data_IF_354053452920
#
_entry.id   IF_354053452920
#
_cell.length_a   1.000
_cell.length_b   1.000
_cell.length_c   1.000
_cell.angle_alpha   90.00
_cell.angle_beta   90.00
_cell.angle_gamma   90.00
#
_symmetry.space_group_name_H-M   'P 1'
#
loop_
_entity.id
_entity.type
_entity.pdbx_description
1 polymer ?
#
# COMPACT_ATOMS: atom_id res chain seq x y z
N UNK A 1 18.48 18.48 -47.77
CA UNK A 1 17.14 18.19 -47.25
C UNK A 1 16.89 16.66 -47.34
N UNK A 2 16.98 16.34 -47.83
CA UNK A 2 16.17 14.69 -47.70
C UNK A 2 16.95 13.87 -46.85
N UNK A 3 18.64 13.98 -46.72
CA UNK A 3 19.26 13.39 -45.47
C UNK A 3 18.80 14.36 -44.55
N UNK A 4 18.82 15.42 -43.92
CA UNK A 4 18.06 16.05 -42.77
C UNK A 4 17.06 15.42 -42.22
N UNK A 5 15.93 14.98 -43.38
CA UNK A 5 14.50 14.22 -43.34
C UNK A 5 14.53 12.65 -42.79
N UNK A 6 15.60 12.16 -43.23
CA UNK A 6 16.04 10.84 -43.08
C UNK A 6 16.50 11.04 -41.36
N UNK A 7 17.22 11.71 -40.95
CA UNK A 7 18.18 11.74 -39.61
C UNK A 7 16.85 12.14 -38.75
N UNK A 8 16.33 13.02 -38.83
CA UNK A 8 14.76 13.34 -38.32
C UNK A 8 14.33 12.23 -37.74
N UNK A 9 13.66 11.65 -38.92
CA UNK A 9 12.49 10.26 -38.88
C UNK A 9 13.38 9.25 -37.85
N UNK A 10 14.82 8.99 -38.47
CA UNK A 10 15.54 7.90 -38.00
C UNK A 10 15.73 8.15 -35.98
N UNK A 11 16.10 9.39 -35.73
CA UNK A 11 15.67 9.57 -34.27
C UNK A 11 14.52 9.73 -33.74
N UNK A 12 13.51 10.03 -34.05
CA UNK A 12 11.88 9.78 -33.81
C UNK A 12 11.72 8.28 -33.94
N UNK A 13 12.08 7.33 -34.89
CA UNK A 13 11.54 5.98 -35.10
C UNK A 13 12.60 5.53 -33.52
N UNK A 14 13.96 5.76 -33.11
CA UNK A 14 14.67 5.20 -32.03
C UNK A 14 14.01 5.86 -31.02
N UNK A 15 13.81 7.19 -31.07
CA UNK A 15 13.29 7.31 -29.83
C UNK A 15 11.55 6.36 -29.14
N UNK A 16 10.74 6.64 -30.33
CA UNK A 16 9.54 5.78 -30.23
C UNK A 16 9.95 4.24 -29.51
N UNK A 17 11.04 3.82 -30.13
CA UNK A 17 11.12 2.48 -29.68
C UNK A 17 11.66 2.17 -28.46
N UNK A 18 12.13 3.24 -27.97
CA UNK A 18 12.66 3.27 -26.43
C UNK A 18 11.84 3.49 -25.62
N UNK A 19 11.04 4.88 -25.60
CA UNK A 19 9.90 5.34 -24.80
C UNK A 19 8.54 4.37 -24.85
N UNK A 20 8.17 3.81 -26.06
CA UNK A 20 7.04 3.08 -25.60
C UNK A 20 7.18 2.01 -25.12
N UNK A 21 8.13 1.31 -25.03
CA UNK A 21 8.04 -0.08 -23.89
C UNK A 21 7.97 0.52 -22.24
N UNK A 22 8.85 1.50 -22.28
CA UNK A 22 8.63 2.06 -20.61
C UNK A 22 7.64 2.53 -20.43
N UNK A 23 6.71 3.78 -21.17
CA UNK A 23 5.43 4.26 -21.03
C UNK A 23 4.66 3.09 -20.58
N UNK A 24 4.51 1.87 -21.37
CA UNK A 24 3.98 1.13 -21.62
C UNK A 24 4.26 0.26 -20.50
N UNK A 25 4.92 -0.35 -19.88
CA UNK A 25 5.26 -1.14 -18.36
C UNK A 25 5.37 0.02 -17.97
N UNK A 26 5.30 0.87 -17.46
CA UNK A 26 4.81 1.90 -15.99
C UNK A 26 3.55 2.07 -16.11
N UNK A 27 2.92 2.21 -17.67
CA UNK A 27 0.76 2.08 -17.49
C UNK A 27 0.54 0.97 -16.89
N UNK A 28 0.90 -0.65 -17.52
CA UNK A 28 0.91 -1.86 -17.34
C UNK A 28 0.76 -1.80 -15.56
N UNK A 29 2.08 -1.43 -15.01
CA UNK A 29 2.18 -1.63 -14.11
C UNK A 29 1.14 -0.74 -12.81
N UNK A 30 1.02 0.52 -13.31
CA UNK A 30 -0.13 1.26 -12.33
C UNK A 30 -1.36 0.33 -12.80
N UNK A 31 -2.35 0.18 -13.63
CA UNK A 31 -2.94 -0.79 -14.05
C UNK A 31 -3.43 -1.66 -13.18
N UNK A 32 -2.67 -2.71 -13.03
CA UNK A 32 -2.04 -3.56 -12.60
C UNK A 32 -2.37 -3.63 -10.97
N UNK A 33 -1.64 -2.67 -10.36
CA UNK A 33 -1.90 -2.33 -8.72
C UNK A 33 -3.38 -1.50 -8.67
N UNK A 34 -4.00 -1.71 -9.53
CA UNK A 34 -5.15 -0.25 -9.13
C UNK A 34 -6.38 -1.81 -9.34
N UNK A 35 -6.06 -2.85 -9.95
CA UNK A 35 -7.34 -3.80 -10.87
C UNK A 35 -7.30 -5.25 -10.31
N UNK A 36 -5.99 -4.98 -8.92
CA UNK A 36 -6.23 -6.00 -8.50
C UNK A 36 -7.19 -6.70 -7.57
N UNK A 37 -8.31 -5.70 -7.17
CA UNK A 37 -9.53 -5.72 -6.94
C UNK A 37 -10.55 -5.27 -7.82
N UNK A 38 -11.69 -5.93 -7.46
CA UNK A 38 -13.12 -5.86 -8.41
C UNK A 38 -13.55 -4.42 -7.85
N UNK A 39 -13.42 -4.28 -6.11
CA UNK A 39 -14.04 -3.32 -5.46
C UNK A 39 -13.30 -2.84 -4.27
N UNK A 40 -13.23 -1.93 -4.19
CA UNK A 40 -11.97 -1.18 -2.90
C UNK A 40 -12.93 0.36 -2.93
N UNK A 41 -13.28 -0.29 -1.02
CA UNK A 41 -13.49 0.38 0.11
C UNK A 41 -12.82 0.82 0.84
N UNK A 42 -12.73 2.04 1.18
CA UNK A 42 -12.05 2.73 2.68
C UNK A 42 -12.97 3.67 3.28
N UNK A 43 -12.58 3.76 4.89
CA UNK A 43 -13.39 4.63 4.97
C UNK A 43 -12.09 5.24 6.42
N UNK A 44 -11.71 6.80 6.46
CA UNK A 44 -11.16 7.21 7.93
C UNK A 44 -11.63 7.17 9.22
N UNK A 45 -10.62 6.52 9.82
CA UNK A 45 -11.70 6.84 11.47
C UNK A 45 -11.35 8.36 11.88
N UNK A 46 -12.83 8.76 12.53
CA UNK A 46 -12.77 10.42 12.35
C UNK A 46 -11.91 10.77 14.09
N UNK A 47 -11.02 9.42 14.71
CA UNK A 47 -10.62 9.79 15.89
C UNK A 47 -9.51 10.60 16.13
N UNK A 48 -9.03 10.70 15.36
CA UNK A 48 -7.40 11.39 14.50
C UNK A 48 -8.02 13.30 14.76
N UNK A 49 -9.19 13.21 14.27
CA UNK A 49 -9.85 14.67 13.75
C UNK A 49 -10.85 15.44 14.64
N UNK A 50 -11.70 14.25 15.13
CA UNK A 50 -13.17 14.55 16.17
C UNK A 50 -13.40 13.41 16.80
N UNK A 51 -13.51 13.19 17.81
CA UNK A 51 -14.46 12.19 18.80
C UNK A 51 -15.70 11.27 18.19
N UNK A 52 -16.46 12.54 18.00
CA UNK A 52 -18.07 12.49 17.84
C UNK A 52 -18.75 11.56 16.09
N UNK A 53 -17.60 11.30 15.64
CA UNK A 53 -18.60 11.35 13.97
C UNK A 53 -17.30 9.90 13.23
N UNK A 54 -17.90 8.54 13.97
CA UNK A 54 -17.64 7.65 13.24
C UNK A 54 -18.53 7.68 11.81
N UNK A 55 -17.48 7.58 10.78
CA UNK A 55 -18.95 7.65 9.28
C UNK A 55 -19.49 6.34 9.41
N UNK A 56 -20.58 6.90 9.20
CA UNK A 56 -21.98 5.95 8.92
C UNK A 56 -21.46 4.23 7.76
N UNK A 57 -21.28 3.07 8.58
CA UNK A 57 -20.34 2.40 7.86
C UNK A 57 -20.97 1.80 6.52
N UNK A 58 -19.72 2.60 5.48
CA UNK A 58 -19.88 2.41 4.07
C UNK A 58 -20.33 0.88 3.99
N UNK A 59 -19.63 0.31 4.82
CA UNK A 59 -19.30 -1.78 4.56
C UNK A 59 -20.87 -2.03 4.13
N UNK A 60 -21.34 -1.64 5.00
CA UNK A 60 -23.45 -2.21 5.57
C UNK A 60 -23.72 -1.76 3.86
N UNK A 61 -23.45 -0.73 3.81
CA UNK A 61 -24.31 -0.05 2.02
C UNK A 61 -23.63 -1.26 1.18
N UNK A 62 -22.39 -1.42 1.26
CA UNK A 62 -21.87 -2.20 -0.10
C UNK A 62 -22.54 -3.60 0.51
N UNK A 63 -22.54 -3.94 1.67
CA UNK A 63 -22.89 -5.76 1.80
C UNK A 63 -24.57 -5.83 1.30
N UNK A 64 -25.33 -4.41 1.20
CA UNK A 64 -26.63 -4.81 0.88
C UNK A 64 -26.52 -4.77 -0.30
N UNK A 65 -25.99 -3.40 -1.24
CA UNK A 65 -25.43 -3.61 -2.45
C UNK A 65 -25.45 -5.19 -3.00
N UNK A 66 -24.17 -5.69 -2.81
CA UNK A 66 -24.12 -7.08 -3.10
C UNK A 66 -24.55 -7.92 -3.34
N UNK A 67 -25.65 -7.44 -1.83
CA UNK A 67 -27.38 -9.28 -1.54
C UNK A 67 -27.85 -8.79 -2.60
N UNK A 68 -28.46 -7.22 -2.61
CA UNK A 68 -29.49 -7.27 -3.56
C UNK A 68 -29.15 -7.09 -4.64
N UNK A 69 -27.91 -7.27 -5.80
CA UNK A 69 -27.62 -7.57 -6.96
C UNK A 69 -27.05 -9.21 -7.40
N UNK A 70 -27.39 -9.86 -5.97
CA UNK A 70 -26.72 -11.48 -6.04
C UNK A 70 -25.73 -11.58 -7.03
N UNK A 71 -24.63 -10.27 -6.40
CA UNK A 71 -22.66 -10.56 -6.70
C UNK A 71 -22.25 -11.88 -6.06
N UNK A 72 -21.88 -12.70 -6.09
CA UNK A 72 -21.15 -14.02 -5.71
C UNK A 72 -19.84 -12.75 -5.72
N UNK A 73 -19.28 -13.01 -4.47
CA UNK A 73 -17.90 -12.40 -3.77
C UNK A 73 -16.69 -13.89 -3.41
N UNK A 74 -16.04 -13.88 -4.52
CA UNK A 74 -15.02 -14.93 -4.41
C UNK A 74 -14.01 -14.83 -3.21
N UNK A 75 -13.80 -13.32 -2.99
CA UNK A 75 -12.92 -12.86 -1.78
C UNK A 75 -13.59 -11.88 -1.31
N UNK A 76 -13.43 -11.29 0.11
CA UNK A 76 -13.86 -10.44 1.16
C UNK A 76 -12.70 -9.81 2.25
N UNK A 77 -11.79 -9.46 2.28
CA UNK A 77 -11.31 -8.81 2.67
C UNK A 77 -11.23 -7.32 4.01
N UNK A 78 -11.43 -7.38 4.72
CA UNK A 78 -11.46 -6.32 5.85
C UNK A 78 -10.19 -6.17 6.80
N UNK A 79 -9.59 -4.94 6.52
CA UNK A 79 -8.27 -4.70 7.56
C UNK A 79 -7.89 -3.41 7.74
N UNK A 80 -7.52 -3.31 8.69
CA UNK A 80 -6.93 -1.71 9.37
C UNK A 80 -6.04 -1.21 8.90
N UNK A 81 -5.50 0.06 8.85
CA UNK A 81 -4.32 0.88 8.97
C UNK A 81 -4.18 1.57 10.08
N UNK A 82 -2.83 1.60 10.80
CA UNK A 82 -2.83 2.10 11.45
C UNK A 82 -1.42 2.92 11.91
N UNK A 83 -1.13 4.08 12.41
CA UNK A 83 -0.13 5.14 13.07
C UNK A 83 0.87 4.54 13.96
N UNK A 84 2.42 3.67 13.54
CA UNK A 84 3.28 3.37 14.58
C UNK A 84 3.51 4.28 15.36
N UNK A 85 3.40 6.30 15.19
CA UNK A 85 3.60 6.99 16.25
C UNK A 85 2.14 8.11 15.97
N UNK A 86 1.52 7.97 16.63
CA UNK A 86 0.56 9.23 16.55
C UNK A 86 0.61 10.43 16.92
N UNK A 87 2.20 10.84 17.24
CA UNK A 87 2.45 12.26 17.34
C UNK A 87 3.20 12.59 15.88
N UNK A 88 3.00 11.79 14.71
CA UNK A 88 4.03 11.78 13.49
C UNK A 88 2.83 12.65 12.35
N UNK A 89 1.57 12.26 12.77
CA UNK A 89 0.14 12.83 12.23
C UNK A 89 0.26 14.31 12.11
N UNK A 90 0.19 14.74 13.28
CA UNK A 90 0.28 16.15 13.80
C UNK A 90 1.57 16.91 13.17
N UNK A 91 2.67 16.72 13.54
CA UNK A 91 3.78 17.06 13.13
C UNK A 91 4.41 17.28 11.29
N UNK A 92 3.32 16.62 10.65
CA UNK A 92 3.72 16.82 9.50
C UNK A 92 3.65 17.96 8.12
N UNK A 93 4.46 18.03 7.69
CA UNK A 93 4.35 19.46 6.44
C UNK A 93 3.33 18.91 6.13
N UNK A 94 2.63 19.57 5.20
CA UNK A 94 1.48 20.06 4.30
C UNK A 94 1.28 18.48 3.03
N UNK A 95 2.82 18.33 2.84
CA UNK A 95 2.70 17.18 1.91
C UNK A 95 3.38 16.11 2.52
N UNK A 96 3.76 15.60 3.38
CA UNK A 96 4.65 14.31 3.49
C UNK A 96 3.30 13.36 4.30
N UNK A 97 3.19 12.55 3.77
CA UNK A 97 2.02 11.48 4.42
C UNK A 97 2.81 10.40 5.76
N UNK A 98 2.11 10.34 6.40
CA UNK A 98 2.53 9.09 7.44
C UNK A 98 3.07 8.00 6.91
N UNK A 99 4.27 6.88 6.95
CA UNK A 99 4.46 5.83 6.71
C UNK A 99 3.10 5.06 7.66
N UNK A 100 2.38 4.27 7.40
CA UNK A 100 1.11 3.39 8.09
C UNK A 100 1.61 1.83 8.21
N UNK A 101 0.78 1.70 8.93
CA UNK A 101 1.12 0.39 9.21
C UNK A 101 -0.08 -0.92 8.76
N UNK A 102 0.21 -2.23 8.49
CA UNK A 102 -0.76 -3.33 8.84
C UNK A 102 -0.46 -4.34 9.50
N UNK A 103 -1.46 -4.85 10.06
CA UNK A 103 -1.39 -6.22 11.60
C UNK A 103 -0.70 -7.34 10.78
N UNK A 104 0.03 -8.23 10.99
CA UNK A 104 0.37 -9.57 10.41
C UNK A 104 -0.49 -10.08 9.74
N UNK A 105 -1.63 -10.78 10.66
CA UNK A 105 -2.55 -11.38 10.54
C UNK A 105 -3.34 -10.66 9.07
N UNK A 106 -4.07 -9.34 9.16
CA UNK A 106 -4.43 -8.65 8.33
C UNK A 106 -3.98 -8.74 6.98
N UNK A 107 -2.69 -8.77 6.90
CA UNK A 107 -1.56 -8.67 5.29
C UNK A 107 -1.34 -10.20 5.15
N UNK A 108 -1.37 -11.24 6.08
CA UNK A 108 -1.72 -12.40 5.47
C UNK A 108 -2.78 -12.99 4.92
N UNK A 109 -3.97 -12.21 5.37
CA UNK A 109 -5.15 -12.24 4.90
C UNK A 109 -5.26 -11.84 3.28
N UNK A 110 -4.53 -10.94 3.26
CA UNK A 110 -4.69 -10.20 1.78
C UNK A 110 -3.30 -10.77 0.99
N UNK A 111 -2.46 -11.67 1.35
CA UNK A 111 -1.71 -12.51 1.10
C UNK A 111 -1.81 -13.86 0.63
N UNK A 112 -3.09 -14.55 1.11
CA UNK A 112 -3.77 -15.65 1.23
C UNK A 112 -4.49 -15.24 -0.26
N UNK A 113 -5.20 -14.41 -0.09
CA UNK A 113 -6.71 -14.08 -1.43
C UNK A 113 -5.61 -13.76 -2.87
N UNK A 114 -4.37 -13.53 -2.62
CA UNK A 114 -3.88 -12.88 -3.89
C UNK A 114 -3.19 -14.11 -4.38
N UNK A 115 -3.48 -14.97 -3.64
CA UNK A 115 -2.79 -16.35 -3.85
C UNK A 115 -0.90 -16.63 -3.06
N UNK A 116 -0.77 -16.00 -2.43
CA UNK A 116 1.20 -15.68 -2.10
C UNK A 116 1.00 -16.34 -0.81
N UNK A 117 2.12 -16.74 -0.71
CA UNK A 117 2.71 -17.13 0.84
C UNK A 117 2.81 -16.36 2.11
N UNK A 118 2.16 -17.02 3.05
CA UNK A 118 1.66 -16.29 4.06
C UNK A 118 3.40 -15.72 5.12
N UNK A 119 3.55 -14.99 5.65
CA UNK A 119 4.27 -14.88 6.39
C UNK A 119 4.55 -14.91 7.99
N UNK A 120 5.63 -15.02 8.75
CA UNK A 120 5.57 -14.56 10.19
C UNK A 120 6.81 -14.03 10.55
N UNK A 121 6.68 -13.15 11.65
CA UNK A 121 7.47 -12.17 12.12
C UNK A 121 7.76 -12.50 13.73
N UNK A 122 8.59 -12.45 14.39
CA UNK A 122 8.78 -12.39 16.16
C UNK A 122 8.58 -11.44 16.44
N UNK A 123 7.94 -11.33 17.91
CA UNK A 123 7.27 -10.31 18.38
C UNK A 123 7.66 -8.78 18.66
N UNK A 124 9.12 -8.83 18.13
CA UNK A 124 9.58 -7.59 18.28
C UNK A 124 10.35 -7.48 17.13
N UNK A 125 9.73 -7.64 15.90
CA UNK A 125 10.30 -7.89 14.20
C UNK A 125 8.99 -7.02 13.81
N UNK A 126 9.56 -6.15 12.87
CA UNK A 126 8.84 -5.53 11.57
C UNK A 126 9.66 -5.99 9.94
N UNK A 127 8.13 -6.08 9.29
CA UNK A 127 8.79 -6.07 7.39
C UNK A 127 8.39 -4.98 7.36
N UNK A 128 8.29 -4.70 5.70
CA UNK A 128 8.06 -3.35 4.98
C UNK A 128 7.23 -4.33 3.42
N UNK A 129 6.02 -4.12 3.22
CA UNK A 129 6.07 -4.25 1.83
C UNK A 129 5.76 -2.88 1.18
N UNK A 130 6.64 -3.19 -0.10
CA UNK A 130 6.60 -2.59 -1.38
C UNK A 130 5.83 -1.88 -2.17
N UNK A 131 5.49 -1.05 -2.68
CA UNK A 131 4.81 -0.57 -4.13
C UNK A 131 5.99 -1.02 -5.24
N UNK A 132 5.49 -1.87 -6.23
CA UNK A 132 6.03 -2.35 -7.88
C UNK A 132 7.03 -1.20 -8.54
N UNK A 133 6.26 0.32 -7.95
CA UNK A 133 6.82 1.45 -8.71
C UNK A 133 7.89 1.82 -7.67
N UNK A 134 8.18 1.27 -6.81
CA UNK A 134 9.84 1.71 -5.85
C UNK A 134 10.97 1.43 -6.13
N UNK A 135 11.59 2.24 -6.66
CA UNK A 135 12.84 1.66 -6.87
C UNK A 135 13.83 1.06 -6.82
N UNK A 136 14.65 0.18 -6.91
CA UNK A 136 15.67 -0.50 -5.70
C UNK A 136 16.50 0.04 -4.61
N UNK A 137 17.12 1.44 -5.52
CA UNK A 137 17.81 2.36 -4.51
C UNK A 137 17.04 3.14 -3.32
N UNK A 138 15.98 2.97 -3.50
CA UNK A 138 14.80 4.09 -2.79
C UNK A 138 14.90 2.89 -1.72
N UNK A 139 14.09 1.48 -1.95
CA UNK A 139 13.95 0.37 -1.18
C UNK A 139 15.56 0.34 0.00
N UNK A 140 16.56 0.09 -0.86
CA UNK A 140 18.29 0.19 0.26
C UNK A 140 18.23 0.76 0.79
N UNK A 141 17.99 2.37 -0.02
CA UNK A 141 18.24 3.35 1.33
C UNK A 141 17.34 3.71 2.35
N UNK A 142 16.24 3.11 2.63
CA UNK A 142 15.63 3.28 3.05
C UNK A 142 15.54 2.41 4.62
N UNK A 143 15.48 0.96 3.75
CA UNK A 143 16.22 -0.47 4.34
C UNK A 143 17.37 0.32 5.50
N UNK A 144 18.83 0.78 5.15
CA UNK A 144 19.64 1.07 6.10
C UNK A 144 19.49 2.02 7.24
N UNK A 145 18.50 2.88 6.19
CA UNK A 145 18.34 3.93 7.40
C UNK A 145 17.37 3.39 8.85
N UNK A 146 16.17 2.53 8.00
CA UNK A 146 15.13 2.04 9.35
C UNK A 146 15.84 0.40 9.59
N UNK A 147 16.34 0.27 10.40
CA UNK A 147 16.97 -0.97 10.50
C UNK A 147 16.41 -0.98 12.05
N UNK A 148 15.20 -0.32 12.71
CA UNK A 148 14.85 -0.10 14.16
C UNK A 148 13.98 0.81 13.50
N UNK A 149 12.36 0.70 14.43
CA UNK A 149 11.06 1.48 14.49
C UNK A 149 10.85 1.82 15.87
N UNK A 150 10.49 3.13 15.99
CA UNK A 150 10.03 3.26 17.31
C UNK A 150 8.33 3.37 17.30
N UNK A 151 7.50 2.49 17.79
CA UNK A 151 6.14 2.38 17.77
C UNK A 151 5.82 3.54 19.45
N UNK A 152 4.43 3.73 19.54
CA UNK A 152 3.60 4.01 20.56
C UNK A 152 3.74 2.61 21.43
N UNK A 153 3.68 1.66 21.00
CA UNK A 153 4.02 0.16 21.20
C UNK A 153 5.16 -0.19 21.87
N UNK A 154 6.30 0.38 21.32
CA UNK A 154 7.81 -0.16 21.60
C UNK A 154 8.10 0.02 20.32
N UNK A 155 9.96 -0.41 20.57
CA UNK A 155 10.72 -0.34 19.23
C UNK A 155 10.80 -2.22 18.94
N UNK A 156 10.44 -1.79 17.39
CA UNK A 156 10.76 -3.27 16.69
C UNK A 156 11.88 -2.65 15.69
N UNK A 157 12.89 -3.83 15.36
CA UNK A 157 13.72 -4.68 14.67
C UNK A 157 13.31 -5.23 13.40
N UNK A 158 13.84 -4.41 12.43
CA UNK A 158 13.52 -4.96 11.07
C UNK A 158 13.95 -6.22 10.39
N UNK A 159 13.31 -7.26 10.08
CA UNK A 159 12.80 -8.46 9.99
C UNK A 159 14.35 -8.44 8.61
N UNK A 160 14.95 -9.31 8.37
CA UNK A 160 15.90 -9.72 7.27
C UNK A 160 15.16 -9.85 6.20
N UNK A 161 13.91 -9.58 6.03
CA UNK A 161 13.31 -9.92 5.02
C UNK A 161 12.26 -8.49 4.33
N UNK A 162 12.27 -8.02 2.99
CA UNK A 162 10.76 -7.26 2.66
C UNK A 162 10.28 -7.70 1.42
N UNK A 163 9.41 -7.23 1.13
CA UNK A 163 8.40 -7.18 0.35
C UNK A 163 7.87 -6.96 -0.35
N UNK A 164 8.44 -7.02 -2.04
CA UNK A 164 8.40 -6.22 -3.55
C UNK A 164 7.60 -6.80 -4.17
N UNK A 165 8.02 -8.44 -4.69
CA UNK A 165 7.75 -9.10 -6.03
C UNK A 165 6.10 -9.21 -5.56
N UNK A 166 5.82 -9.08 -4.51
CA UNK A 166 3.81 -9.45 -4.27
C UNK A 166 3.43 -8.46 -4.02
N UNK A 167 3.10 -7.69 -5.00
CA UNK A 167 2.42 -6.24 -4.69
C UNK A 167 1.23 -6.49 -4.36
N UNK A 168 0.36 -5.82 -3.16
CA UNK A 168 -0.81 -6.05 -2.67
C UNK A 168 -1.81 -4.83 -2.90
N UNK A 169 -1.67 -4.28 -4.24
CA UNK A 169 -2.54 -3.41 -4.76
C UNK A 169 -1.73 -2.00 -3.80
N UNK A 170 -2.97 -0.91 -4.01
CA UNK A 170 -2.99 0.27 -3.46
C UNK A 170 -4.12 0.94 -2.60
N UNK A 171 -3.47 1.01 -1.56
CA UNK A 171 -4.71 1.92 -0.94
C UNK A 171 -4.84 2.87 -0.79
N UNK A 172 -5.65 4.00 -0.17
CA UNK A 172 -5.98 5.29 -0.44
C UNK A 172 -5.07 5.90 0.11
N UNK A 173 -3.94 5.79 1.71
CA UNK A 173 -3.08 6.58 2.28
C UNK A 173 -1.93 5.68 1.68
N UNK A 174 -1.23 4.71 0.73
CA UNK A 174 0.19 4.76 -0.04
C UNK A 174 -0.22 5.05 -1.51
N UNK A 175 -1.03 5.91 -1.86
CA UNK A 175 -0.74 6.51 -3.31
C UNK A 175 0.39 7.66 -2.72
N UNK A 176 0.82 8.14 -1.85
CA UNK A 176 1.68 8.76 -1.85
C UNK A 176 3.48 8.29 -0.60
N UNK A 177 3.07 7.58 -0.82
CA UNK A 177 4.08 6.69 0.30
C UNK A 177 4.33 5.30 -0.35
N UNK A 178 5.48 4.78 -0.62
CA UNK A 178 6.37 3.68 -1.36
C UNK A 178 6.20 2.51 -0.82
N UNK A 179 5.70 2.45 0.61
CA UNK A 179 6.39 1.82 1.83
C UNK A 179 5.50 1.40 2.94
N UNK A 180 4.74 0.46 3.34
CA UNK A 180 4.15 -0.64 3.96
C UNK A 180 4.47 -0.65 4.88
N UNK A 181 4.29 -0.77 6.44
CA UNK A 181 5.41 -1.24 7.43
C UNK A 181 4.46 -2.45 7.89
N UNK A 182 4.70 -3.90 8.35
CA UNK A 182 4.06 -4.70 8.81
C UNK A 182 4.24 -5.27 9.88
N UNK A 183 3.74 -5.07 11.42
CA UNK A 183 3.91 -5.22 12.27
C UNK A 183 2.95 -6.76 13.21
N UNK A 184 3.54 -7.01 14.17
CA UNK A 184 2.99 -8.00 14.75
C UNK A 184 1.36 -7.68 15.38
N UNK A 185 0.65 -8.29 15.27
CA UNK A 185 -0.92 -7.87 15.79
C UNK A 185 -0.91 -7.09 17.15
N UNK A 186 -0.23 -7.78 18.23
CA UNK A 186 0.08 -7.56 19.90
C UNK A 186 0.42 -5.51 19.53
N UNK A 187 1.18 -5.75 18.72
CA UNK A 187 1.24 -4.26 18.19
C UNK A 187 0.62 -3.18 17.88
N UNK A 188 -0.22 -3.91 16.91
CA UNK A 188 -0.99 -3.00 16.00
C UNK A 188 -2.41 -2.97 16.66
N UNK A 189 -2.54 -3.87 17.98
CA UNK A 189 -3.45 -3.59 19.19
C UNK A 189 -3.95 -2.44 19.61
N UNK A 190 -2.61 -1.78 20.18
CA UNK A 190 -1.95 -0.55 20.61
C UNK A 190 -2.34 0.43 19.90
N UNK A 191 -1.93 0.57 18.71
CA UNK A 191 -1.77 1.74 17.70
C UNK A 191 -3.15 2.61 17.35
N UNK A 192 -2.80 3.62 16.57
CA UNK A 192 -4.22 4.79 16.58
C UNK A 192 -4.16 3.93 15.11
N UNK A 193 -5.52 3.51 15.19
CA UNK A 193 -6.59 3.31 13.83
C UNK A 193 -6.88 4.50 13.01
N UNK A 194 -6.05 4.28 11.74
CA UNK A 194 -6.56 5.48 10.90
C UNK A 194 -7.48 5.26 9.43
N UNK A 195 -7.09 4.58 8.95
CA UNK A 195 -7.94 3.69 7.99
C UNK A 195 -8.39 2.29 7.79
N UNK A 196 -10.05 2.00 7.93
CA UNK A 196 -10.55 0.70 7.57
C UNK A 196 -10.28 0.25 6.25
N UNK A 197 -9.92 -0.28 5.35
CA UNK A 197 -10.29 -1.09 4.11
C UNK A 197 -10.72 -2.34 3.85
N UNK A 198 -11.84 -2.26 2.60
CA UNK A 198 -12.46 -3.59 2.12
C UNK A 198 -11.96 -3.54 0.81
N UNK A 199 -11.17 -4.87 0.51
CA UNK A 199 -11.11 -5.39 -0.79
C UNK A 199 -12.26 -6.26 -1.14
N UNK A 200 -12.86 -6.40 -2.31
CA UNK A 200 -13.71 -7.63 -2.78
C UNK A 200 -13.40 -8.07 -4.14
#
# INVERSE_FOLDING_TARGET
KTMTLICITLVLAIFMFIAAPILTGWASGYLDMRSMYDVQVYSRYNDVYEEENLPQDSYEIITEFLTEHKIDTVYDCTFNLYLPEKDDFHNRQKYDFPIVAISLSDYNTIREMLGYEQISLEEDEFTTQWKAIATEEERDSFLKEHTSIMTDAGELTLSGQSYYEDPIGETAYNSYTNVLYVLPDNICEKLLPVIKNRYI
#
